data_IF_356386840995
#
_entry.id   IF_356386840995
#
_cell.length_a   1.000
_cell.length_b   1.000
_cell.length_c   1.000
_cell.angle_alpha   90.00
_cell.angle_beta   90.00
_cell.angle_gamma   90.00
#
_symmetry.space_group_name_H-M   'P 1'
#
loop_
_entity.id
_entity.type
_entity.pdbx_description
1 polymer ?
#
# COMPACT_ATOMS: atom_id res chain seq x y z
N UNK A 1 -3.54 -47.35 -29.13
CA UNK A 1 -2.62 -46.11 -28.44
C UNK A 1 -2.48 -44.70 -28.90
N UNK A 2 -3.58 -44.08 -29.56
CA UNK A 2 -3.96 -43.19 -30.33
C UNK A 2 -5.14 -42.45 -29.19
N UNK A 3 -6.05 -42.81 -28.51
CA UNK A 3 -6.57 -42.07 -27.81
C UNK A 3 -6.38 -41.45 -26.07
N UNK A 4 -5.01 -41.42 -26.33
CA UNK A 4 -4.93 -40.64 -24.85
C UNK A 4 -3.55 -39.23 -25.24
N UNK A 5 -4.29 -38.89 -26.80
CA UNK A 5 -3.43 -38.14 -26.83
C UNK A 5 -4.38 -36.41 -26.57
N UNK A 6 -5.75 -36.50 -26.88
CA UNK A 6 -6.82 -35.95 -26.79
C UNK A 6 -7.49 -35.23 -26.38
N UNK A 7 -6.41 -35.60 -24.67
CA UNK A 7 -7.08 -34.13 -23.79
C UNK A 7 -5.98 -33.40 -22.77
N UNK A 8 -5.18 -33.25 -23.91
CA UNK A 8 -5.20 -31.75 -23.54
C UNK A 8 -5.27 -30.51 -23.66
N UNK A 9 -5.98 -30.32 -22.34
CA UNK A 9 -7.18 -28.81 -22.49
C UNK A 9 -6.23 -28.52 -23.00
N UNK A 10 -6.61 -27.29 -24.54
CA UNK A 10 -5.73 -26.10 -24.57
C UNK A 10 -5.99 -25.54 -23.67
N UNK A 11 -5.14 -24.73 -22.62
CA UNK A 11 -5.67 -23.74 -21.75
C UNK A 11 -6.05 -22.26 -22.49
N UNK A 12 -7.01 -22.14 -22.27
CA UNK A 12 -7.75 -20.60 -23.38
C UNK A 12 -7.02 -19.49 -22.24
N UNK A 13 -6.68 -18.49 -23.34
CA UNK A 13 -6.17 -17.27 -22.55
C UNK A 13 -6.99 -16.97 -21.36
N UNK A 14 -8.39 -17.22 -21.77
CA UNK A 14 -9.46 -17.02 -20.50
C UNK A 14 -8.97 -17.76 -18.71
N UNK A 15 -8.36 -19.34 -19.31
CA UNK A 15 -8.45 -19.82 -18.42
C UNK A 15 -7.35 -19.29 -17.38
N UNK A 16 -6.02 -19.41 -18.17
CA UNK A 16 -4.73 -18.68 -17.67
C UNK A 16 -5.01 -17.33 -16.80
N UNK A 17 -5.85 -16.22 -17.78
CA UNK A 17 -5.98 -15.03 -16.97
C UNK A 17 -6.99 -15.30 -15.66
N UNK A 18 -8.33 -16.01 -15.77
CA UNK A 18 -8.38 -16.61 -13.95
C UNK A 18 -7.83 -16.93 -13.20
N UNK A 19 -6.67 -17.88 -13.46
CA UNK A 19 -5.79 -18.55 -12.73
C UNK A 19 -4.94 -17.42 -12.44
N UNK A 20 -4.03 -16.78 -13.35
CA UNK A 20 -3.33 -15.71 -13.32
C UNK A 20 -4.30 -14.33 -12.38
N UNK A 21 -5.12 -14.01 -12.40
CA UNK A 21 -5.94 -12.65 -11.52
C UNK A 21 -5.71 -13.77 -9.80
N UNK A 22 -6.53 -14.79 -9.71
CA UNK A 22 -6.67 -15.84 -8.58
C UNK A 22 -5.29 -15.62 -7.80
N UNK A 23 -4.25 -15.88 -8.58
CA UNK A 23 -3.02 -15.89 -7.72
C UNK A 23 -2.40 -14.32 -7.45
N UNK A 24 -2.45 -13.69 -8.05
CA UNK A 24 -2.51 -12.30 -8.09
C UNK A 24 -3.22 -11.46 -6.88
N UNK A 25 -4.04 -11.87 -6.65
CA UNK A 25 -4.94 -11.53 -5.86
C UNK A 25 -5.14 -12.03 -4.45
N UNK A 26 -4.66 -12.98 -4.77
CA UNK A 26 -4.20 -13.95 -3.16
C UNK A 26 -3.04 -13.28 -2.47
N UNK A 27 -1.73 -12.77 -3.62
CA UNK A 27 -0.68 -12.84 -2.95
C UNK A 27 -0.78 -10.93 -2.16
N UNK A 28 -1.87 -10.17 -3.21
CA UNK A 28 -1.73 -8.86 -2.79
C UNK A 28 -2.90 -8.51 -1.23
N UNK A 29 -3.78 -9.25 -1.78
CA UNK A 29 -4.91 -9.74 -0.11
C UNK A 29 -4.13 -9.59 1.14
N UNK A 30 -3.74 -10.94 0.99
CA UNK A 30 -2.94 -11.41 2.14
C UNK A 30 -1.93 -10.39 2.71
N UNK A 31 -0.75 -10.16 1.79
CA UNK A 31 0.06 -9.04 2.24
C UNK A 31 -0.16 -7.77 2.73
N UNK A 32 -1.31 -7.47 1.79
CA UNK A 32 -1.89 -6.17 2.51
C UNK A 32 -2.48 -6.16 3.53
N UNK A 33 -3.31 -6.96 3.91
CA UNK A 33 -4.16 -7.75 4.74
C UNK A 33 -3.56 -7.29 6.25
N UNK A 34 -2.21 -8.40 6.40
CA UNK A 34 -1.35 -8.29 7.28
C UNK A 34 -0.24 -6.93 7.42
N UNK A 35 -0.07 -6.25 6.56
CA UNK A 35 0.55 -5.26 6.73
C UNK A 35 -0.27 -4.35 7.47
N UNK A 36 -1.72 -4.22 7.36
CA UNK A 36 -2.65 -3.36 7.68
C UNK A 36 -2.53 -3.31 9.31
N UNK A 37 -3.15 -4.53 9.77
CA UNK A 37 -3.00 -5.11 11.09
C UNK A 37 -1.55 -4.91 11.91
N UNK A 38 -0.55 -4.89 11.23
CA UNK A 38 0.73 -4.74 11.72
C UNK A 38 1.56 -3.08 11.86
N UNK A 39 1.19 -2.71 10.38
CA UNK A 39 1.80 -0.90 10.85
C UNK A 39 1.16 -0.36 11.23
N UNK A 40 -0.34 -0.24 11.40
CA UNK A 40 -1.24 0.77 12.14
C UNK A 40 -0.80 1.14 13.44
N UNK A 41 -0.74 -0.55 14.30
CA UNK A 41 -0.34 -0.25 15.44
C UNK A 41 0.90 -0.07 15.47
N UNK A 42 2.27 0.16 15.04
CA UNK A 42 3.39 0.45 14.26
C UNK A 42 3.06 1.51 14.69
N UNK A 43 2.50 2.88 13.21
CA UNK A 43 2.45 3.71 13.43
C UNK A 43 1.77 4.61 14.34
N UNK A 44 0.66 4.13 15.09
CA UNK A 44 0.41 4.96 16.18
C UNK A 44 1.00 4.40 17.39
N UNK A 45 2.05 3.43 17.40
CA UNK A 45 2.91 3.71 18.26
C UNK A 45 4.17 4.84 18.42
N UNK A 46 4.63 5.12 17.05
CA UNK A 46 5.57 6.04 16.87
C UNK A 46 5.00 7.16 16.75
N UNK A 47 3.80 7.30 17.04
CA UNK A 47 3.42 8.83 17.17
C UNK A 47 3.18 8.85 18.71
N UNK A 48 2.95 7.86 19.64
CA UNK A 48 2.85 8.04 20.83
C UNK A 48 4.03 8.08 21.89
N UNK A 49 5.50 7.44 21.16
CA UNK A 49 6.33 7.20 21.76
C UNK A 49 7.57 7.77 20.95
N UNK A 50 8.04 9.04 20.85
CA UNK A 50 8.70 9.93 20.59
C UNK A 50 10.33 9.24 20.70
N UNK A 51 10.77 8.39 21.35
CA UNK A 51 11.79 7.37 21.50
C UNK A 51 12.06 6.60 20.31
N UNK A 52 10.80 5.77 20.41
CA UNK A 52 10.48 4.49 19.29
C UNK A 52 10.35 5.10 18.44
N UNK A 53 9.59 6.00 18.24
CA UNK A 53 9.18 6.32 16.72
C UNK A 53 9.97 6.64 15.77
N UNK A 54 11.14 7.19 16.16
CA UNK A 54 12.33 7.51 14.93
C UNK A 54 12.82 5.54 14.64
N UNK A 55 13.26 4.73 15.60
CA UNK A 55 13.23 3.84 15.80
C UNK A 55 12.92 3.14 15.09
N UNK A 56 11.37 3.18 14.66
CA UNK A 56 10.21 2.05 14.05
C UNK A 56 10.38 3.09 12.49
N UNK A 57 10.53 4.04 12.27
CA UNK A 57 10.30 4.70 10.43
C UNK A 57 11.43 4.67 10.11
N UNK A 58 12.44 4.39 10.94
CA UNK A 58 14.30 3.98 10.31
C UNK A 58 14.38 2.25 10.05
N UNK A 59 13.30 1.51 11.16
CA UNK A 59 13.35 0.19 10.67
C UNK A 59 12.46 -0.09 9.30
N UNK A 60 11.59 0.44 9.27
CA UNK A 60 10.45 0.26 7.73
C UNK A 60 11.11 0.91 6.44
N UNK A 61 11.83 1.66 7.08
CA UNK A 61 12.30 2.81 5.82
C UNK A 61 13.63 2.18 5.59
N UNK A 62 14.67 1.04 6.25
CA UNK A 62 15.53 0.30 6.00
C UNK A 62 15.41 -0.75 4.78
N UNK A 63 14.09 -1.39 5.31
CA UNK A 63 13.23 -2.42 4.42
C UNK A 63 12.97 -2.00 2.59
N UNK A 64 12.03 -0.91 2.95
CA UNK A 64 12.27 0.00 1.55
C UNK A 64 13.22 0.16 0.70
N UNK A 65 14.75 0.11 1.27
CA UNK A 65 16.05 0.51 0.86
C UNK A 65 16.42 -0.79 -0.35
N UNK A 66 16.10 -1.61 0.38
CA UNK A 66 16.53 -3.33 -0.04
C UNK A 66 15.78 -3.11 -1.59
N UNK A 67 16.45 -3.27 -2.73
CA UNK A 67 15.69 -3.64 -4.39
C UNK A 67 14.60 -4.83 -3.86
N UNK A 68 13.13 -4.89 -4.26
CA UNK A 68 12.36 -5.37 -4.04
C UNK A 68 12.71 -7.17 -4.32
N UNK A 69 13.53 -6.95 -5.61
CA UNK A 69 13.81 -8.53 -6.29
C UNK A 69 14.38 -9.09 -5.26
N UNK A 70 15.53 -8.21 -5.06
CA UNK A 70 16.52 -9.05 -3.88
C UNK A 70 15.87 -9.45 -2.38
N UNK A 71 14.56 -8.43 -1.89
CA UNK A 71 13.91 -9.14 -0.76
C UNK A 71 13.38 -10.32 -1.22
N UNK A 72 12.85 -10.36 -2.19
CA UNK A 72 12.46 -11.70 -2.83
C UNK A 72 13.18 -13.12 -2.44
N UNK A 73 14.47 -12.65 -3.24
CA UNK A 73 15.35 -13.99 -3.06
C UNK A 73 15.71 -14.24 -2.06
N UNK A 74 16.01 -13.10 -0.48
CA UNK A 74 16.37 -12.97 0.37
C UNK A 74 15.35 -13.92 0.92
N UNK A 75 14.08 -13.92 1.16
CA UNK A 75 13.17 -14.65 1.52
C UNK A 75 13.20 -16.68 1.37
N UNK A 76 13.89 -16.69 0.16
CA UNK A 76 13.72 -18.02 0.01
C UNK A 76 14.48 -19.12 0.30
N UNK A 77 15.65 -19.11 1.13
CA UNK A 77 16.36 -19.84 1.99
C UNK A 77 15.49 -19.86 3.41
N UNK A 78 14.70 -18.86 4.01
CA UNK A 78 13.77 -19.13 5.07
C UNK A 78 12.33 -19.85 4.71
N UNK A 79 11.93 -19.56 3.64
CA UNK A 79 10.43 -19.75 3.42
C UNK A 79 10.00 -20.74 2.14
N UNK A 80 11.16 -21.26 1.39
CA UNK A 80 10.81 -21.79 0.03
C UNK A 80 10.57 -21.06 -0.92
N UNK A 81 10.29 -21.77 -2.04
CA UNK A 81 10.08 -21.14 -3.55
C UNK A 81 8.40 -21.12 -3.53
N UNK A 82 8.43 -20.50 -4.18
CA UNK A 82 6.75 -19.80 -3.98
C UNK A 82 5.72 -18.54 -3.92
N UNK A 83 4.57 -18.88 -3.30
CA UNK A 83 4.01 -17.98 -2.86
C UNK A 83 4.54 -17.47 -1.54
N UNK A 84 4.61 -18.56 -0.32
CA UNK A 84 4.56 -17.53 1.05
C UNK A 84 6.23 -16.59 0.82
N UNK A 85 7.22 -16.59 0.58
CA UNK A 85 8.20 -15.78 0.00
C UNK A 85 7.88 -14.39 -0.21
N UNK A 86 7.12 -14.41 -1.49
CA UNK A 86 5.77 -13.36 -1.94
C UNK A 86 5.63 -12.30 -1.28
N UNK A 87 4.33 -13.39 -0.71
CA UNK A 87 3.84 -12.48 0.41
C UNK A 87 4.67 -11.87 2.01
N UNK A 88 5.39 -12.43 2.07
CA UNK A 88 6.62 -11.90 3.04
C UNK A 88 7.02 -10.49 2.95
N UNK A 89 7.46 -10.63 1.37
CA UNK A 89 8.48 -9.62 0.90
C UNK A 89 7.34 -8.60 0.28
N UNK A 90 5.89 -8.74 0.11
CA UNK A 90 5.46 -7.75 -0.15
C UNK A 90 4.34 -7.00 1.25
N UNK A 91 4.70 -7.54 2.18
CA UNK A 91 3.87 -7.45 3.47
C UNK A 91 5.02 -6.26 3.98
N UNK A 92 6.41 -6.58 3.99
CA UNK A 92 7.48 -5.74 4.52
C UNK A 92 7.61 -4.53 3.28
N UNK A 93 7.64 -4.89 2.59
CA UNK A 93 7.21 -3.30 1.38
C UNK A 93 6.16 -2.53 2.03
N UNK A 94 5.19 -3.11 2.19
CA UNK A 94 3.61 -2.49 2.68
C UNK A 94 3.98 -1.66 3.66
N UNK A 95 5.15 -2.27 5.03
CA UNK A 95 4.79 -1.39 6.36
C UNK A 95 4.94 -0.19 6.55
N UNK A 96 6.11 0.48 5.40
CA UNK A 96 6.83 2.02 5.18
C UNK A 96 5.56 2.87 5.02
N UNK A 97 4.86 2.86 3.96
CA UNK A 97 4.11 3.39 3.22
C UNK A 97 2.85 3.73 4.31
N UNK A 98 2.16 2.31 5.09
CA UNK A 98 0.87 2.54 6.01
C UNK A 98 1.36 3.29 7.28
N UNK A 99 2.97 2.73 7.66
CA UNK A 99 3.18 3.05 9.09
C UNK A 99 3.36 4.40 9.06
N UNK A 100 4.41 5.27 8.36
CA UNK A 100 4.37 6.69 7.95
C UNK A 100 3.73 7.65 8.14
N UNK A 101 2.22 7.16 6.89
CA UNK A 101 0.80 7.97 6.80
C UNK A 101 0.40 7.69 7.95
N UNK A 102 0.22 6.81 8.81
CA UNK A 102 -0.57 6.42 10.68
C UNK A 102 0.28 7.66 11.16
N UNK A 103 1.75 7.62 11.46
CA UNK A 103 2.56 8.18 12.25
C UNK A 103 2.09 9.97 11.70
N UNK A 104 2.15 10.49 10.09
CA UNK A 104 2.06 11.68 10.06
C UNK A 104 0.59 12.04 10.33
N UNK A 105 -0.56 11.38 10.03
CA UNK A 105 -2.25 11.71 10.49
C UNK A 105 -2.51 11.76 11.78
N UNK A 106 -1.43 11.11 12.54
CA UNK A 106 -1.64 11.43 13.92
C UNK A 106 -0.70 12.54 14.89
N UNK A 107 0.38 12.79 14.19
CA UNK A 107 0.98 14.47 14.50
C UNK A 107 0.40 15.41 13.79
N UNK A 108 -0.58 15.72 12.77
CA UNK A 108 -1.71 16.53 12.41
C UNK A 108 -2.51 16.44 12.69
N UNK A 109 -3.24 16.32 14.32
CA UNK A 109 -4.07 16.12 14.25
C UNK A 109 -3.78 17.71 15.38
N UNK A 110 -4.49 18.47 15.19
CA UNK A 110 -4.49 19.60 15.56
C UNK A 110 -4.23 20.45 17.39
N UNK A 111 -3.46 20.87 17.87
CA UNK A 111 -3.38 20.88 19.03
C UNK A 111 -5.02 21.51 19.99
N UNK A 112 -5.36 22.33 19.46
CA UNK A 112 -6.68 22.79 19.70
C UNK A 112 -7.61 21.71 20.23
N UNK A 113 -7.79 20.63 18.89
CA UNK A 113 -8.56 19.37 19.41
C UNK A 113 -8.13 18.64 20.23
N UNK A 114 -6.92 18.63 20.59
CA UNK A 114 -6.60 17.77 21.43
C UNK A 114 -6.34 18.27 22.47
N UNK A 115 -6.47 19.60 23.25
CA UNK A 115 -6.92 19.89 24.40
C UNK A 115 -8.14 20.62 24.56
N UNK A 116 -8.87 20.05 23.99
CA UNK A 116 -10.60 20.25 23.80
C UNK A 116 -11.08 18.83 24.80
N UNK A 117 -10.08 18.11 23.63
CA UNK A 117 -10.28 16.47 24.58
C UNK A 117 -10.00 16.01 25.50
N UNK A 118 -9.00 16.81 26.11
CA UNK A 118 -8.28 16.88 27.73
C UNK A 118 -9.10 17.49 28.64
N UNK A 119 -9.76 19.03 28.23
CA UNK A 119 -10.86 19.23 29.10
C UNK A 119 -12.17 18.98 28.89
N UNK A 120 -12.42 18.29 28.17
CA UNK A 120 -13.44 17.33 28.72
C UNK A 120 -13.05 16.03 29.17
N UNK A 121 -11.94 16.15 29.79
CA UNK A 121 -11.67 14.46 30.81
C UNK A 121 -11.49 13.34 29.57
N UNK A 122 -11.47 12.97 28.31
CA UNK A 122 -10.86 12.28 28.06
C UNK A 122 -9.91 11.44 28.22
N UNK A 123 -9.63 10.41 28.61
CA UNK A 123 -8.57 9.35 29.00
C UNK A 123 -7.56 9.09 27.66
N UNK A 124 -6.57 9.53 27.91
CA UNK A 124 -5.63 9.03 26.74
C UNK A 124 -6.23 7.93 25.28
N UNK A 125 -6.82 6.62 26.11
CA UNK A 125 -7.11 5.50 24.86
C UNK A 125 -8.21 6.48 24.59
N UNK A 126 -8.91 6.96 25.23
CA UNK A 126 -10.68 7.36 24.76
C UNK A 126 -10.21 8.48 23.53
N UNK A 127 -9.61 9.18 23.36
CA UNK A 127 -9.22 10.22 23.29
C UNK A 127 -8.47 9.89 21.34
N UNK A 128 -7.57 8.85 21.78
CA UNK A 128 -6.73 8.37 20.61
C UNK A 128 -7.88 7.67 19.92
N UNK A 129 -9.17 7.12 20.17
CA UNK A 129 -10.09 6.17 19.19
C UNK A 129 -11.44 7.17 18.89
N UNK A 130 -11.74 7.57 19.58
CA UNK A 130 -12.79 9.04 19.80
C UNK A 130 -12.14 10.46 18.83
N UNK A 131 -11.31 10.82 18.50
CA UNK A 131 -10.47 12.22 18.15
C UNK A 131 -9.44 11.78 17.32
N UNK A 132 -8.21 11.21 17.47
CA UNK A 132 -7.33 11.13 16.92
C UNK A 132 -7.47 10.21 15.68
N UNK A 133 -7.53 8.92 15.68
CA UNK A 133 -8.10 7.92 14.73
C UNK A 133 -8.95 8.46 13.54
N UNK A 134 -9.99 8.90 14.19
CA UNK A 134 -11.31 9.54 12.80
C UNK A 134 -10.30 10.23 12.21
N UNK A 135 -9.22 11.55 13.19
CA UNK A 135 -9.12 12.31 12.19
C UNK A 135 -7.83 12.28 11.31
N UNK A 136 -7.05 11.33 11.89
CA UNK A 136 -6.36 10.51 10.94
C UNK A 136 -6.51 9.83 9.74
N UNK A 137 -7.68 9.30 9.91
CA UNK A 137 -8.51 8.53 8.92
C UNK A 137 -7.95 8.51 7.57
N UNK A 138 -7.81 9.49 7.08
CA UNK A 138 -7.53 10.05 5.28
C UNK A 138 -6.29 9.71 5.37
N UNK A 139 -5.62 10.06 6.11
CA UNK A 139 -4.14 9.98 6.26
C UNK A 139 -3.81 8.22 6.21
N UNK A 140 -3.92 7.43 7.02
CA UNK A 140 -4.09 6.05 7.40
C UNK A 140 -4.77 5.71 5.91
N UNK A 141 -6.28 6.04 5.17
CA UNK A 141 -6.09 5.47 3.98
C UNK A 141 -5.50 5.85 2.76
N UNK A 142 -5.00 6.57 2.90
CA UNK A 142 -3.78 7.36 1.68
C UNK A 142 -2.45 6.15 1.45
N UNK A 143 -2.08 6.19 2.86
CA UNK A 143 -1.09 5.25 2.98
C UNK A 143 -1.31 3.66 2.73
N UNK A 144 -2.18 3.15 3.18
CA UNK A 144 -3.24 1.84 2.96
C UNK A 144 -2.94 2.14 0.89
N UNK A 145 -3.73 3.19 0.37
CA UNK A 145 -3.98 2.91 -1.08
C UNK A 145 -2.42 3.27 -1.70
N UNK A 146 -1.76 3.52 -1.25
CA UNK A 146 -0.20 3.63 -1.59
C UNK A 146 0.42 2.47 -1.54
N UNK A 147 0.44 1.66 -0.26
CA UNK A 147 1.06 0.09 -0.45
C UNK A 147 0.36 -0.59 -0.95
N UNK A 148 -1.04 -0.93 -1.33
CA UNK A 148 -2.12 -1.35 -2.37
C UNK A 148 -1.46 -1.14 -3.93
N UNK A 149 -1.06 -0.28 -4.30
CA UNK A 149 -0.73 -0.31 -5.54
C UNK A 149 0.38 -0.29 -5.74
N UNK A 150 1.11 -0.16 -5.11
CA UNK A 150 2.64 -0.76 -4.81
C UNK A 150 2.79 -2.45 -4.70
N UNK A 151 1.99 -3.11 -4.02
CA UNK A 151 1.80 -4.42 -3.83
C UNK A 151 1.25 -4.99 -5.47
N UNK A 152 0.44 -4.40 -6.01
CA UNK A 152 -0.54 -4.78 -7.13
C UNK A 152 0.94 -4.98 -8.58
N UNK A 153 1.95 -3.82 -8.52
CA UNK A 153 2.69 -3.97 -9.30
C UNK A 153 3.67 -4.50 -9.00
N UNK A 154 4.20 -4.72 -7.60
CA UNK A 154 5.58 -5.88 -7.05
C UNK A 154 5.22 -7.43 -7.55
N UNK A 155 4.11 -7.27 -7.17
CA UNK A 155 3.42 -8.28 -7.11
C UNK A 155 3.75 -9.64 -8.26
N UNK A 156 4.20 -9.02 -9.54
CA UNK A 156 4.21 -9.62 -10.67
C UNK A 156 5.97 -10.02 -10.67
N UNK A 157 6.36 -9.80 -9.75
CA UNK A 157 7.68 -10.10 -9.42
C UNK A 157 7.83 -11.49 -8.66
N UNK A 158 6.84 -11.84 -8.03
CA UNK A 158 6.85 -13.16 -7.19
C UNK A 158 7.01 -14.83 -8.45
N UNK A 159 6.41 -13.75 -9.79
CA UNK A 159 6.63 -14.90 -10.62
C UNK A 159 7.75 -15.45 -11.22
N UNK A 160 9.22 -14.73 -10.82
CA UNK A 160 10.19 -15.06 -10.85
C UNK A 160 10.71 -16.19 -9.64
N UNK A 161 9.65 -16.36 -8.61
CA UNK A 161 10.04 -17.30 -7.58
C UNK A 161 9.09 -18.45 -7.38
N UNK A 162 8.25 -18.58 -8.46
CA UNK A 162 7.41 -19.47 -8.56
C UNK A 162 5.95 -18.91 -8.23
N UNK A 163 6.02 -17.49 -7.48
CA UNK A 163 4.79 -17.16 -6.68
C UNK A 163 3.71 -17.04 -7.85
N UNK A 164 3.05 -17.41 -9.01
CA UNK A 164 2.68 -17.24 -9.78
C UNK A 164 1.82 -16.08 -10.20
N UNK A 165 1.08 -15.44 -10.39
CA UNK A 165 0.36 -14.08 -11.20
C UNK A 165 0.46 -13.57 -12.21
N UNK A 166 0.12 -12.25 -12.58
CA UNK A 166 0.23 -11.86 -13.78
C UNK A 166 1.83 -11.72 -14.72
N UNK A 167 2.54 -12.04 -13.86
CA UNK A 167 4.11 -12.00 -13.91
C UNK A 167 4.81 -12.86 -14.63
N UNK A 168 3.67 -13.99 -14.48
CA UNK A 168 3.86 -15.62 -15.32
C UNK A 168 3.98 -15.02 -16.57
N UNK A 169 3.27 -15.03 -17.59
CA UNK A 169 3.01 -14.51 -18.96
C UNK A 169 3.83 -13.62 -19.67
N UNK A 170 4.45 -12.55 -18.02
CA UNK A 170 5.07 -11.05 -18.74
C UNK A 170 6.64 -12.06 -18.76
N UNK A 171 7.22 -12.78 -18.05
CA UNK A 171 8.63 -13.52 -18.13
C UNK A 171 8.29 -14.54 -19.14
N UNK A 172 7.64 -15.00 -19.09
CA UNK A 172 7.17 -16.25 -20.28
C UNK A 172 7.04 -15.36 -21.63
N UNK A 173 6.97 -14.71 -21.95
CA UNK A 173 6.65 -14.04 -23.15
C UNK A 173 8.08 -13.14 -23.25
N UNK A 174 8.83 -12.58 -21.83
CA UNK A 174 10.28 -11.88 -22.39
C UNK A 174 11.10 -12.99 -22.63
N UNK A 175 11.34 -14.37 -22.23
CA UNK A 175 12.19 -15.57 -22.76
C UNK A 175 11.77 -16.11 -23.69
N UNK A 176 10.24 -15.83 -24.18
CA UNK A 176 9.75 -16.30 -25.97
C UNK A 176 9.74 -15.22 -27.02
N UNK A 177 10.41 -13.95 -26.38
CA UNK A 177 10.66 -13.08 -27.16
C UNK A 177 8.68 -12.90 -28.02
N UNK A 178 7.71 -13.49 -26.68
CA UNK A 178 6.19 -12.83 -27.50
C UNK A 178 5.48 -12.00 -26.63
N UNK A 179 5.21 -10.95 -27.63
CA UNK A 179 4.59 -9.60 -26.86
C UNK A 179 3.10 -10.00 -26.86
N UNK A 180 2.60 -10.99 -27.03
CA UNK A 180 1.27 -11.19 -26.91
C UNK A 180 0.96 -12.07 -25.79
N UNK A 181 2.16 -12.67 -25.03
CA UNK A 181 2.32 -13.32 -23.80
C UNK A 181 2.48 -12.19 -22.77
N UNK A 182 3.27 -11.15 -23.62
CA UNK A 182 3.80 -9.97 -22.48
C UNK A 182 2.45 -9.04 -21.89
N UNK A 183 1.69 -8.99 -23.13
CA UNK A 183 0.32 -8.26 -23.29
C UNK A 183 -0.37 -8.67 -22.52
N UNK A 184 -0.65 -9.96 -22.47
CA UNK A 184 -1.59 -10.84 -21.34
C UNK A 184 -1.47 -10.74 -19.72
N UNK A 185 -0.34 -10.28 -19.85
CA UNK A 185 0.07 -10.28 -17.98
C UNK A 185 0.24 -8.71 -17.93
N UNK A 186 0.77 -8.05 -18.49
CA UNK A 186 0.96 -6.28 -18.39
C UNK A 186 -0.23 -5.84 -18.46
N UNK A 187 -1.03 -5.91 -19.28
CA UNK A 187 -2.59 -5.37 -19.23
C UNK A 187 -3.55 -5.89 -18.16
N UNK A 188 -3.74 -6.97 -17.46
CA UNK A 188 -4.60 -6.80 -16.40
C UNK A 188 -3.36 -6.45 -15.00
N UNK A 189 -2.64 -6.57 -15.03
CA UNK A 189 -1.73 -6.16 -13.90
C UNK A 189 -2.08 -4.13 -13.69
N UNK A 190 -2.22 -3.85 -14.62
CA UNK A 190 -2.19 -2.14 -15.24
C UNK A 190 -3.66 -1.87 -14.63
N UNK A 191 -4.68 -2.67 -15.47
CA UNK A 191 -5.82 -2.10 -15.08
C UNK A 191 -6.37 -2.74 -13.53
N UNK A 192 -5.71 -3.73 -12.82
CA UNK A 192 -5.98 -4.02 -11.81
C UNK A 192 -5.66 -2.74 -10.47
N UNK A 193 -4.27 -2.49 -10.92
CA UNK A 193 -3.70 -1.60 -10.41
C UNK A 193 -4.73 -0.31 -10.00
N UNK A 194 -5.39 0.13 -11.71
CA UNK A 194 -5.77 1.59 -11.92
C UNK A 194 -7.12 1.58 -10.75
N UNK A 195 -8.04 0.10 -11.02
CA UNK A 195 -9.17 -0.33 -10.10
C UNK A 195 -8.74 -0.72 -8.27
N UNK A 196 -7.92 -0.72 -8.09
CA UNK A 196 -7.60 -0.68 -6.80
C UNK A 196 -7.21 1.11 -6.25
N UNK A 197 -6.72 1.42 -7.06
CA UNK A 197 -6.73 3.43 -6.93
C UNK A 197 -7.74 3.63 -7.28
N UNK A 198 -8.33 3.28 -8.18
CA UNK A 198 -10.23 3.83 -8.38
C UNK A 198 -10.92 3.40 -6.31
N UNK A 199 -10.65 2.27 -6.55
CA UNK A 199 -11.90 1.94 -5.19
C UNK A 199 -10.86 2.64 -4.20
N UNK A 200 -9.90 2.50 -3.85
CA UNK A 200 -9.66 3.76 -2.65
C UNK A 200 -10.27 5.22 -2.61
N UNK A 201 -9.92 5.71 -3.72
CA UNK A 201 -10.45 7.34 -4.05
C UNK A 201 -11.84 7.16 -3.86
N UNK A 202 -13.27 6.18 -3.95
CA UNK A 202 -14.44 5.96 -3.82
C UNK A 202 -14.09 5.91 -2.20
N UNK A 203 -13.44 4.88 -1.49
CA UNK A 203 -13.60 4.38 -0.23
C UNK A 203 -13.19 5.84 0.63
N UNK A 204 -12.22 6.98 0.04
CA UNK A 204 -11.99 8.34 0.42
C UNK A 204 -13.13 9.15 0.12
N UNK A 205 -14.02 9.04 -0.47
CA UNK A 205 -14.69 10.09 -0.71
C UNK A 205 -16.01 9.20 -0.03
N UNK A 206 -16.18 8.10 0.58
CA UNK A 206 -17.77 8.22 1.71
C UNK A 206 -16.88 7.96 3.02
N UNK A 207 -16.34 7.19 3.41
CA UNK A 207 -15.70 7.26 4.61
C UNK A 207 -15.10 8.54 5.05
N UNK A 208 -14.78 9.04 4.24
CA UNK A 208 -13.99 10.76 5.17
C UNK A 208 -14.93 11.81 4.69
N UNK A 209 -15.82 12.17 6.14
CA UNK A 209 -16.85 13.49 6.52
C UNK A 209 -16.26 14.76 5.76
N UNK A 210 -17.23 15.25 4.91
CA UNK A 210 -17.05 16.55 4.53
C UNK A 210 -16.78 17.57 4.92
N UNK A 211 -16.66 17.50 6.59
CA UNK A 211 -16.47 18.55 7.04
C UNK A 211 -14.75 18.27 7.46
N UNK A 212 -14.27 17.22 7.39
CA UNK A 212 -12.70 16.86 7.30
C UNK A 212 -12.11 17.59 5.75
N UNK A 213 -12.41 17.33 5.03
CA UNK A 213 -12.32 18.16 3.22
C UNK A 213 -12.37 19.59 3.26
N UNK A 214 -13.45 20.12 4.03
CA UNK A 214 -13.32 21.58 4.29
C UNK A 214 -12.10 22.29 4.50
N UNK A 215 -11.41 21.56 5.92
CA UNK A 215 -10.81 22.41 6.77
C UNK A 215 -9.23 22.07 5.47
N UNK A 216 -8.53 20.99 5.06
CA UNK A 216 -7.58 20.42 3.68
C UNK A 216 -7.53 22.08 3.41
N UNK A 217 -9.12 22.12 2.17
CA UNK A 217 -8.33 22.66 1.33
C UNK A 217 -8.36 24.00 1.56
N UNK A 218 -9.19 25.07 2.90
CA UNK A 218 -8.78 26.68 3.29
C UNK A 218 -7.28 26.42 3.69
N UNK A 219 -6.46 25.37 4.30
CA UNK A 219 -4.97 24.87 4.63
C UNK A 219 -4.59 25.37 3.57
N UNK A 220 -5.09 24.50 2.29
CA UNK A 220 -3.99 24.75 1.03
C UNK A 220 -3.89 26.10 0.41
N UNK A 221 -5.17 26.69 0.51
CA UNK A 221 -5.17 27.63 -0.07
C UNK A 221 -4.72 29.13 1.14
N UNK A 222 -4.26 29.14 1.78
CA UNK A 222 -4.16 29.60 3.02
C UNK A 222 -2.26 29.64 2.91
N UNK A 223 -1.71 28.57 2.52
CA UNK A 223 0.23 28.48 2.11
C UNK A 223 -0.12 28.92 0.63
N UNK A 224 -0.89 28.68 -0.66
CA UNK A 224 -0.28 29.32 -1.22
C UNK A 224 -0.99 30.70 -1.62
N UNK A 225 -1.92 31.29 -0.73
CA UNK A 225 -1.27 32.84 -0.69
C UNK A 225 -0.06 33.30 0.11
N UNK A 226 -0.08 32.97 1.14
CA UNK A 226 1.17 33.27 1.83
C UNK A 226 2.46 33.09 0.96
N UNK A 227 2.69 32.43 -0.28
CA UNK A 227 3.86 31.65 -0.50
C UNK A 227 3.87 32.82 -1.73
N UNK A 228 2.64 33.62 -2.63
CA UNK A 228 2.77 34.35 -3.33
C UNK A 228 2.75 36.00 -2.97
N UNK A 229 2.47 36.07 -1.19
CA UNK A 229 2.50 37.36 -0.76
C UNK A 229 3.97 37.49 -0.24
N UNK A 230 5.16 36.81 -0.13
CA UNK A 230 6.25 36.79 0.64
C UNK A 230 7.16 37.40 -0.38
N UNK A 231 7.49 37.77 -1.37
CA UNK A 231 8.39 38.75 -1.95
C UNK A 231 7.96 39.90 -1.53
N UNK A 232 6.58 40.53 -1.82
CA UNK A 232 6.56 42.38 -1.55
C UNK A 232 6.77 42.60 -0.10
N UNK A 233 7.10 41.66 0.91
CA UNK A 233 7.48 41.88 2.05
C UNK A 233 8.77 42.50 2.23
N UNK A 234 9.96 42.14 1.70
CA UNK A 234 10.97 42.42 1.96
C UNK A 234 11.73 43.70 1.20
N UNK A 235 11.17 44.58 0.33
CA UNK A 235 11.15 45.89 0.25
C UNK A 235 10.61 47.00 1.08
N UNK A 236 10.80 46.80 2.15
CA UNK A 236 10.09 47.64 2.91
C UNK A 236 11.04 47.70 4.21
#
# INVERSE_FOLDING_TARGET
ALSVVSNVVEDTWVDRLGVNTKDHLWLVVISLSAAIVVAIPLGVAAAKFARFGQVILAAVGIVQTVPSLALLVFMIPLLGIGGPPAIVALFLYSLLPIVRNTYSGLNDVSSGLQESAIALGLPPGARLRLVELPMASRSILSGIKTAAVINVGTATLAALIGGGGYGQPIFTGIRLDDMGLILEGAVPSAVLALLVQGMFDVADRVFVSRGLRLTIEASRTSRRLRWFWSPIRRWR
#
